data_IF_402898302330
#
_entry.id   IF_402898302330
#
_cell.length_a   1.000
_cell.length_b   1.000
_cell.length_c   1.000
_cell.angle_alpha   90.00
_cell.angle_beta   90.00
_cell.angle_gamma   90.00
#
_symmetry.space_group_name_H-M   'P 1'
#
loop_
_entity.id
_entity.type
_entity.pdbx_description
1 polymer ?
#
# COMPACT_ATOMS: atom_id res chain seq x y z
N UNK A 1 35.47 -33.00 -51.90
CA UNK A 1 34.39 -33.29 -51.81
C UNK A 1 34.11 -33.66 -50.34
N UNK A 2 34.09 -33.41 -49.22
CA UNK A 2 34.13 -33.70 -47.99
C UNK A 2 33.08 -33.84 -47.66
N UNK A 3 32.16 -34.78 -46.81
CA UNK A 3 31.09 -34.99 -46.75
C UNK A 3 30.37 -34.29 -45.35
N UNK A 4 29.63 -33.90 -44.81
CA UNK A 4 29.79 -33.28 -43.09
C UNK A 4 28.77 -34.35 -42.37
N UNK A 5 28.87 -35.11 -41.83
CA UNK A 5 28.11 -35.16 -40.77
C UNK A 5 27.28 -34.55 -40.24
N UNK A 6 25.95 -34.21 -40.08
CA UNK A 6 24.66 -34.20 -39.00
C UNK A 6 24.70 -35.22 -38.00
N UNK A 7 25.13 -34.95 -36.91
CA UNK A 7 24.22 -35.47 -35.58
C UNK A 7 23.13 -34.87 -35.19
N UNK A 8 22.44 -35.60 -35.24
CA UNK A 8 21.30 -35.35 -34.56
C UNK A 8 20.68 -35.69 -32.84
N UNK A 9 20.87 -34.33 -32.42
CA UNK A 9 20.67 -34.26 -30.49
C UNK A 9 19.54 -34.76 -30.42
N UNK A 10 19.38 -36.09 -29.96
CA UNK A 10 17.98 -36.39 -29.38
C UNK A 10 18.00 -35.38 -28.13
N UNK A 11 16.46 -35.45 -28.36
CA UNK A 11 15.86 -34.18 -26.49
C UNK A 11 15.98 -35.22 -25.85
N UNK A 12 16.32 -34.66 -24.53
CA UNK A 12 16.08 -35.99 -23.51
C UNK A 12 14.61 -36.11 -22.78
N UNK A 13 14.46 -37.15 -22.94
CA UNK A 13 12.78 -37.46 -22.39
C UNK A 13 12.22 -36.48 -21.50
N UNK A 14 11.05 -35.46 -20.96
CA UNK A 14 10.26 -34.78 -20.64
C UNK A 14 10.10 -36.25 -18.96
N UNK A 15 10.58 -35.09 -17.96
CA UNK A 15 10.10 -35.91 -16.55
C UNK A 15 9.09 -36.31 -16.61
N UNK A 16 8.48 -37.58 -16.67
CA UNK A 16 7.20 -38.08 -16.10
C UNK A 16 6.62 -37.20 -14.88
N UNK A 17 5.43 -36.79 -15.44
CA UNK A 17 4.43 -36.18 -14.26
C UNK A 17 4.33 -36.83 -13.00
N UNK A 18 4.79 -37.11 -12.32
CA UNK A 18 4.71 -37.85 -10.71
C UNK A 18 3.04 -37.41 -10.51
N UNK A 19 2.43 -38.69 -10.85
CA UNK A 19 0.65 -38.20 -9.91
C UNK A 19 0.60 -38.54 -8.53
N UNK A 20 0.52 -37.04 -8.24
CA UNK A 20 0.78 -37.16 -6.55
C UNK A 20 -0.59 -37.54 -6.06
N UNK A 21 -0.71 -38.99 -5.80
CA UNK A 21 -1.55 -39.40 -4.92
C UNK A 21 -2.15 -38.40 -3.87
N UNK A 22 -3.74 -38.13 -3.88
CA UNK A 22 -4.39 -37.46 -3.14
C UNK A 22 -4.36 -37.88 -1.36
N UNK A 23 -3.60 -37.73 -0.45
CA UNK A 23 -3.81 -37.91 0.92
C UNK A 23 -4.56 -36.34 1.31
N UNK A 24 -5.98 -36.49 1.61
CA UNK A 24 -7.05 -36.29 1.77
C UNK A 24 -7.07 -35.95 3.74
N UNK A 25 -5.93 -36.01 4.28
CA UNK A 25 -6.06 -36.13 5.51
C UNK A 25 -5.27 -34.60 6.28
N UNK A 26 -5.16 -34.00 5.32
CA UNK A 26 -4.68 -32.54 6.10
C UNK A 26 -6.37 -31.95 6.18
N UNK A 27 -6.66 -31.70 7.80
CA UNK A 27 -8.26 -30.76 7.64
C UNK A 27 -6.91 -29.62 8.42
N UNK A 28 -7.48 -28.31 7.60
CA UNK A 28 -7.05 -27.04 7.34
C UNK A 28 -6.92 -26.45 9.05
N UNK A 29 -7.76 -26.81 9.99
CA UNK A 29 -7.49 -26.50 11.40
C UNK A 29 -6.54 -27.14 12.38
N UNK A 30 -6.01 -28.23 11.63
CA UNK A 30 -5.17 -29.74 12.86
C UNK A 30 -3.83 -28.60 13.11
N UNK A 31 -3.10 -27.33 12.46
CA UNK A 31 -2.14 -26.52 12.53
C UNK A 31 -2.36 -25.36 13.15
N UNK A 32 -3.65 -24.93 13.34
CA UNK A 32 -4.08 -24.07 14.02
C UNK A 32 -3.92 -23.84 15.67
N UNK A 33 -2.82 -23.06 16.11
CA UNK A 33 -3.16 -23.02 17.25
C UNK A 33 -2.69 -21.66 17.91
N UNK A 34 -3.30 -21.50 19.27
CA UNK A 34 -3.74 -20.67 20.41
C UNK A 34 -2.27 -20.24 20.62
N UNK A 35 -1.86 -19.35 20.54
CA UNK A 35 -0.98 -18.35 21.14
C UNK A 35 -1.03 -17.91 22.46
N UNK A 36 -0.70 -17.73 23.34
CA UNK A 36 -0.80 -17.14 24.66
C UNK A 36 -0.03 -16.16 25.09
N UNK A 37 -1.14 -14.87 24.76
CA UNK A 37 -0.29 -13.75 24.78
C UNK A 37 -1.18 -12.62 25.37
N UNK A 38 0.01 -12.07 26.47
CA UNK A 38 -1.07 -11.17 27.59
C UNK A 38 -0.65 -10.02 27.33
N UNK A 39 -1.87 -8.56 27.11
CA UNK A 39 -1.20 -7.34 27.17
C UNK A 39 -1.54 -6.64 28.61
N UNK A 40 -0.99 -5.97 29.11
CA UNK A 40 -1.48 -5.06 30.96
C UNK A 40 -2.54 -6.10 31.42
N UNK A 41 -2.46 -7.65 31.15
CA UNK A 41 -2.89 -8.56 31.81
C UNK A 41 -3.98 -9.14 31.10
N UNK A 42 -4.39 -8.18 30.28
CA UNK A 42 -5.56 -8.63 29.36
C UNK A 42 -4.71 -9.88 28.25
N UNK A 43 -5.97 -10.96 28.21
CA UNK A 43 -5.75 -11.84 27.52
C UNK A 43 -5.63 -11.60 26.31
N UNK A 44 -4.84 -11.73 24.66
CA UNK A 44 -5.29 -11.41 23.34
C UNK A 44 -5.61 -13.09 23.11
N UNK A 45 -6.76 -12.94 21.80
CA UNK A 45 -6.56 -14.32 21.33
C UNK A 45 -6.53 -14.45 20.11
N UNK A 46 -5.12 -14.54 19.97
CA UNK A 46 -4.42 -14.95 18.53
C UNK A 46 -4.27 -16.65 18.47
N UNK A 47 -4.95 -16.83 16.95
CA UNK A 47 -4.66 -17.88 16.65
C UNK A 47 -3.35 -18.05 15.64
N UNK A 48 -2.80 -19.02 15.39
CA UNK A 48 -1.43 -19.06 14.57
C UNK A 48 -1.70 -20.14 13.64
N UNK A 49 -1.99 -20.06 12.35
CA UNK A 49 -1.57 -21.82 11.59
C UNK A 49 -0.19 -21.52 10.64
N UNK A 50 0.62 -22.14 11.47
CA UNK A 50 1.72 -22.30 10.94
C UNK A 50 2.14 -23.73 10.40
N UNK A 51 2.36 -24.35 9.76
CA UNK A 51 2.93 -25.86 9.45
C UNK A 51 4.56 -26.31 10.25
N UNK A 52 5.52 -25.47 10.32
CA UNK A 52 7.06 -25.76 11.40
C UNK A 52 6.60 -24.75 12.67
N UNK A 53 8.10 -25.04 13.52
CA UNK A 53 7.39 -24.33 14.89
C UNK A 53 8.43 -23.20 14.69
N UNK A 54 9.17 -23.13 13.75
CA UNK A 54 9.90 -21.86 13.11
C UNK A 54 8.85 -20.14 12.77
N UNK A 55 8.10 -21.54 11.69
CA UNK A 55 7.34 -20.43 11.62
C UNK A 55 6.20 -19.77 12.55
N UNK A 56 5.62 -20.85 13.48
CA UNK A 56 4.92 -19.97 14.21
C UNK A 56 5.61 -19.56 15.37
N UNK A 57 6.55 -19.43 15.66
CA UNK A 57 7.55 -18.64 16.44
C UNK A 57 7.80 -17.36 15.94
N UNK A 58 8.12 -17.46 14.83
CA UNK A 58 8.05 -15.98 14.01
C UNK A 58 6.57 -15.54 13.70
N UNK A 59 6.07 -15.57 13.92
CA UNK A 59 4.32 -15.29 13.66
C UNK A 59 4.06 -14.95 14.97
N UNK A 60 4.59 -15.56 16.01
CA UNK A 60 3.55 -14.94 17.11
C UNK A 60 4.63 -13.85 17.90
N UNK A 61 5.73 -13.90 17.27
CA UNK A 61 6.27 -12.90 17.83
C UNK A 61 6.14 -11.60 17.37
N UNK A 62 6.19 -11.83 15.81
CA UNK A 62 5.74 -10.75 14.70
C UNK A 62 4.28 -10.19 15.22
N UNK A 63 3.40 -10.96 15.66
CA UNK A 63 1.77 -10.77 15.97
C UNK A 63 1.98 -10.01 17.25
N UNK A 64 2.54 -10.32 18.47
CA UNK A 64 2.34 -9.75 19.62
C UNK A 64 2.79 -8.31 19.66
N UNK A 65 4.23 -7.89 19.15
CA UNK A 65 4.78 -6.79 18.98
C UNK A 65 3.57 -5.77 18.30
N UNK A 66 3.00 -6.53 17.24
CA UNK A 66 1.88 -5.46 16.20
C UNK A 66 1.00 -5.41 17.41
N UNK A 67 0.60 -6.46 18.14
CA UNK A 67 -1.46 -6.24 18.60
C UNK A 67 -1.21 -5.42 20.09
N UNK A 68 0.51 -5.48 20.37
CA UNK A 68 0.79 -4.80 21.76
C UNK A 68 0.36 -3.03 21.37
N UNK A 69 0.78 -2.74 20.23
CA UNK A 69 0.74 -1.46 19.95
C UNK A 69 -0.54 -1.03 19.53
N UNK A 70 -1.30 -2.01 18.70
CA UNK A 70 -2.96 -2.09 18.25
C UNK A 70 -3.94 -1.99 19.90
N UNK A 71 -3.53 -2.99 20.62
CA UNK A 71 -4.18 -2.83 21.75
C UNK A 71 -4.14 -1.79 22.71
N UNK A 72 -2.82 -0.65 22.78
CA UNK A 72 -2.70 0.14 23.66
C UNK A 72 -2.93 1.60 22.51
N UNK A 73 -2.81 1.28 21.37
CA UNK A 73 -3.15 2.23 20.41
C UNK A 73 -4.85 2.41 20.94
N UNK A 74 -6.01 1.33 20.26
CA UNK A 74 -7.45 2.05 20.64
C UNK A 74 -7.96 1.74 22.31
N UNK A 75 -6.86 1.30 23.26
CA UNK A 75 -7.72 1.07 24.76
C UNK A 75 -8.50 -0.05 24.71
N UNK A 76 -8.77 -0.76 23.86
CA UNK A 76 -9.23 -2.17 23.79
C UNK A 76 -9.16 -3.45 23.35
N UNK A 77 -9.69 -4.53 23.36
CA UNK A 77 -9.44 -5.51 22.59
C UNK A 77 -9.27 -5.60 20.86
N UNK A 78 -8.18 -6.13 20.55
CA UNK A 78 -7.90 -6.47 19.44
C UNK A 78 -8.92 -7.25 18.62
N UNK A 79 -9.81 -7.89 19.66
CA UNK A 79 -10.88 -9.46 19.01
C UNK A 79 -9.63 -10.45 18.61
N UNK A 80 -10.48 -11.74 18.41
CA UNK A 80 -9.80 -12.67 17.61
C UNK A 80 -9.28 -12.49 16.57
N UNK A 81 -8.31 -12.98 16.74
CA UNK A 81 -7.31 -13.13 15.36
C UNK A 81 -6.63 -14.44 14.59
N UNK A 82 -6.69 -14.33 13.67
CA UNK A 82 -5.64 -15.73 13.01
C UNK A 82 -4.62 -15.01 11.68
N UNK A 83 -3.41 -15.55 11.79
CA UNK A 83 -2.26 -15.11 11.28
C UNK A 83 -1.93 -16.57 10.72
N UNK A 84 -1.61 -16.50 9.32
CA UNK A 84 -1.81 -17.90 8.80
C UNK A 84 0.03 -17.40 7.77
N UNK A 85 0.75 -18.15 8.56
CA UNK A 85 2.22 -18.36 7.52
C UNK A 85 2.42 -19.04 6.10
N UNK A 86 2.51 -18.24 4.95
CA UNK A 86 2.58 -19.31 3.94
C UNK A 86 3.75 -19.99 4.13
N UNK A 87 3.80 -20.93 3.29
CA UNK A 87 4.93 -21.84 2.54
C UNK A 87 5.67 -21.53 1.31
N UNK A 88 7.10 -21.87 1.66
CA UNK A 88 7.87 -21.80 0.18
C UNK A 88 7.25 -22.34 -0.64
N UNK A 89 7.34 -22.20 -1.66
CA UNK A 89 6.58 -22.74 -3.22
C UNK A 89 5.15 -22.61 -2.67
N UNK A 90 3.85 -22.57 -1.76
CA UNK A 90 2.46 -21.63 -1.82
C UNK A 90 2.25 -20.68 -3.21
N UNK A 91 1.20 -20.88 -3.71
CA UNK A 91 0.70 -19.38 -4.31
C UNK A 91 0.69 -18.70 -3.21
N UNK A 92 0.79 -17.27 -3.77
CA UNK A 92 0.24 -16.42 -2.70
C UNK A 92 -1.35 -15.70 -2.65
N UNK A 93 -2.24 -15.31 -2.23
CA UNK A 93 -3.73 -16.21 -1.80
C UNK A 93 -3.73 -14.90 -2.95
N UNK A 94 -3.01 -13.49 -3.55
CA UNK A 94 -3.69 -12.91 -4.72
C UNK A 94 -4.27 -13.84 -6.01
N UNK A 95 -3.16 -15.06 -6.20
CA UNK A 95 -3.42 -15.80 -7.58
C UNK A 95 -4.42 -16.19 -7.29
N UNK A 96 -5.04 -16.99 -6.38
CA UNK A 96 -6.69 -17.65 -6.14
C UNK A 96 -7.38 -16.59 -6.67
N UNK A 97 -7.37 -15.20 -6.02
CA UNK A 97 -8.56 -14.14 -6.22
C UNK A 97 -9.14 -13.97 -7.41
N UNK A 98 -7.14 -13.38 -8.29
CA UNK A 98 -7.45 -13.02 -9.72
C UNK A 98 -7.88 -14.41 -10.71
N UNK A 99 -7.25 -15.34 -10.03
CA UNK A 99 -8.20 -16.49 -10.82
C UNK A 99 -9.62 -16.88 -10.18
N UNK A 100 -10.11 -16.48 -9.69
CA UNK A 100 -11.69 -15.99 -9.51
C UNK A 100 -12.36 -15.21 -10.11
N UNK A 101 -11.92 -13.98 -10.41
CA UNK A 101 -11.85 -12.55 -10.91
C UNK A 101 -12.26 -13.35 -12.64
N UNK A 102 -10.93 -13.53 -12.83
CA UNK A 102 -10.74 -14.06 -14.76
C UNK A 102 -12.01 -15.09 -14.94
N UNK A 103 -12.12 -16.13 -13.85
CA UNK A 103 -13.39 -17.16 -14.83
C UNK A 103 -14.88 -16.01 -14.40
N UNK A 104 -14.65 -15.52 -13.55
CA UNK A 104 -15.88 -14.74 -13.44
C UNK A 104 -16.30 -13.62 -14.68
N UNK A 105 -15.32 -12.95 -15.03
CA UNK A 105 -15.10 -12.57 -16.11
C UNK A 105 -15.37 -13.34 -17.15
N UNK A 106 -15.00 -14.52 -17.51
CA UNK A 106 -15.16 -15.16 -18.68
C UNK A 106 -16.61 -15.66 -18.42
N UNK A 107 -17.58 -15.62 -17.91
CA UNK A 107 -18.59 -16.33 -17.97
C UNK A 107 -18.55 -17.75 -17.24
N UNK A 108 -17.14 -18.40 -16.53
CA UNK A 108 -16.98 -19.48 -16.66
C UNK A 108 -17.85 -19.96 -15.09
N UNK A 109 -18.04 -18.99 -14.39
CA UNK A 109 -18.79 -19.04 -12.99
C UNK A 109 -20.19 -19.26 -12.86
N UNK A 110 -21.01 -20.10 -11.46
CA UNK A 110 -22.31 -20.13 -11.73
C UNK A 110 -22.69 -18.59 -11.25
N UNK A 111 -24.01 -18.17 -11.88
CA UNK A 111 -24.59 -16.74 -11.77
C UNK A 111 -24.48 -16.41 -10.55
N UNK A 112 -24.85 -15.23 -10.67
CA UNK A 112 -24.24 -14.15 -9.06
C UNK A 112 -22.78 -14.05 -8.72
N UNK A 113 -22.18 -14.94 -9.17
CA UNK A 113 -20.86 -14.84 -8.47
C UNK A 113 -19.88 -13.25 -9.40
N UNK A 114 -20.67 -12.78 -10.57
CA UNK A 114 -20.16 -11.67 -11.00
C UNK A 114 -19.76 -10.65 -9.83
N UNK A 115 -21.10 -10.65 -9.29
CA UNK A 115 -20.88 -9.04 -7.92
C UNK A 115 -19.74 -9.37 -6.79
N UNK A 116 -19.66 -10.47 -6.87
CA UNK A 116 -18.54 -10.62 -5.54
C UNK A 116 -16.93 -10.88 -6.65
N UNK A 117 -16.97 -11.10 -7.62
CA UNK A 117 -15.76 -10.89 -8.15
C UNK A 117 -15.56 -9.45 -8.98
N UNK A 118 -16.03 -8.64 -8.94
CA UNK A 118 -16.01 -7.38 -8.62
C UNK A 118 -15.86 -6.51 -7.93
N UNK A 119 -16.68 -6.94 -6.30
CA UNK A 119 -16.49 -6.58 -4.81
C UNK A 119 -15.11 -6.89 -5.16
N UNK A 120 -14.60 -8.05 -5.29
CA UNK A 120 -13.22 -8.49 -4.53
C UNK A 120 -12.21 -7.95 -5.68
N UNK A 121 -12.31 -7.61 -6.95
CA UNK A 121 -11.34 -6.79 -7.61
C UNK A 121 -10.98 -5.18 -7.55
N UNK A 122 -12.17 -4.63 -6.96
CA UNK A 122 -12.35 -3.25 -6.24
C UNK A 122 -11.43 -3.54 -4.71
N UNK A 123 -11.31 -4.36 -4.05
CA UNK A 123 -10.88 -4.67 -2.88
C UNK A 123 -9.15 -4.78 -3.58
N UNK A 124 -8.94 -5.46 -4.58
CA UNK A 124 -7.20 -5.90 -4.50
C UNK A 124 -6.67 -4.82 -5.34
N UNK A 125 -7.56 -4.11 -5.65
CA UNK A 125 -7.48 -2.37 -6.55
C UNK A 125 -6.74 -1.21 -5.49
N UNK A 126 -8.11 -1.37 -4.35
CA UNK A 126 -7.61 -0.71 -3.07
C UNK A 126 -6.40 -0.79 -2.31
N UNK A 127 -6.28 -2.39 -2.52
CA UNK A 127 -4.94 -2.93 -1.35
C UNK A 127 -3.76 -2.70 -2.63
N UNK A 128 -3.70 -2.37 -4.01
CA UNK A 128 -2.66 -2.10 -5.02
C UNK A 128 -2.42 -0.29 -4.73
N UNK A 129 -3.58 0.39 -4.46
CA UNK A 129 -3.48 1.82 -4.34
C UNK A 129 -2.81 2.06 -3.13
N UNK A 130 -3.55 1.34 -1.80
CA UNK A 130 -2.68 1.69 -1.00
C UNK A 130 -0.94 0.98 0.00
N UNK A 131 -0.56 0.36 -1.25
CA UNK A 131 1.05 0.16 -1.56
C UNK A 131 1.54 1.52 -2.59
N UNK A 132 0.65 1.97 -3.04
CA UNK A 132 1.72 3.08 -3.78
C UNK A 132 2.61 2.49 -4.90
N UNK A 133 2.50 1.68 -4.87
CA UNK A 133 3.39 0.80 -6.15
C UNK A 133 3.56 0.85 -7.78
N UNK A 134 2.35 1.63 -7.82
CA UNK A 134 2.03 1.87 -9.48
C UNK A 134 2.36 3.34 -10.02
N UNK A 135 2.55 4.42 -8.79
CA UNK A 135 3.18 5.57 -9.07
C UNK A 135 4.29 5.99 -9.15
N UNK A 136 4.52 5.70 -10.75
CA UNK A 136 5.24 5.99 -11.60
C UNK A 136 5.04 7.19 -12.77
N UNK A 137 3.93 8.02 -11.92
CA UNK A 137 3.52 9.31 -12.94
C UNK A 137 3.85 11.00 -12.62
N UNK A 138 4.64 10.72 -11.39
CA UNK A 138 5.19 12.13 -10.86
C UNK A 138 6.35 12.53 -10.76
N UNK A 139 7.76 11.87 -11.30
CA UNK A 139 8.80 12.39 -11.68
C UNK A 139 9.22 11.63 -12.93
N UNK A 140 9.27 12.38 -14.12
CA UNK A 140 9.94 11.96 -15.27
C UNK A 140 11.49 11.48 -15.56
N UNK A 141 12.47 12.18 -14.65
CA UNK A 141 13.59 12.23 -14.00
C UNK A 141 13.80 10.93 -13.12
N UNK A 142 13.17 10.35 -12.86
CA UNK A 142 13.67 9.48 -11.74
C UNK A 142 13.38 7.65 -12.37
N UNK A 143 14.80 7.82 -13.06
CA UNK A 143 15.86 6.14 -13.58
C UNK A 143 15.42 5.09 -12.70
N UNK A 144 14.35 4.78 -11.97
CA UNK A 144 13.97 3.63 -11.35
C UNK A 144 14.17 2.45 -12.29
N UNK A 145 14.39 1.40 -11.69
CA UNK A 145 13.57 0.31 -11.86
C UNK A 145 12.38 0.07 -12.32
N UNK A 146 11.37 -0.53 -13.11
CA UNK A 146 10.07 -0.92 -13.33
C UNK A 146 9.96 -2.42 -12.71
N UNK A 147 9.78 -2.30 -10.88
CA UNK A 147 9.08 -2.98 -10.56
C UNK A 147 7.81 -3.04 -10.80
N UNK A 148 7.27 -4.22 -11.50
CA UNK A 148 6.29 -4.23 -11.37
C UNK A 148 5.43 -5.21 -9.81
N UNK A 149 4.14 -4.41 -9.62
CA UNK A 149 3.47 -5.10 -8.54
C UNK A 149 3.56 -6.93 -8.76
N UNK A 150 3.30 -7.20 -9.52
CA UNK A 150 3.40 -8.51 -9.66
C UNK A 150 5.05 -9.02 -9.33
N UNK A 151 5.48 -8.72 -9.42
CA UNK A 151 7.34 -8.80 -8.88
C UNK A 151 7.32 -9.01 -7.54
N UNK A 152 6.36 -7.99 -6.60
CA UNK A 152 6.60 -7.47 -5.16
C UNK A 152 5.22 -8.60 -4.62
N UNK A 153 4.05 -9.01 -5.01
CA UNK A 153 3.34 -9.67 -4.25
C UNK A 153 3.23 -11.10 -3.56
N UNK A 154 4.52 -11.96 -4.37
CA UNK A 154 4.65 -13.15 -3.30
C UNK A 154 5.58 -12.94 -1.67
N UNK A 155 5.86 -11.65 -1.88
CA UNK A 155 6.40 -11.28 -0.19
C UNK A 155 5.57 -10.52 0.32
N UNK A 156 4.17 -9.38 -0.01
CA UNK A 156 3.55 -8.75 0.29
C UNK A 156 2.72 -9.35 1.03
N UNK A 157 1.95 -9.21 2.44
CA UNK A 157 0.96 -9.79 3.02
C UNK A 157 -0.31 -9.37 2.87
N UNK A 158 -1.35 -9.98 2.93
CA UNK A 158 -2.36 -9.63 2.68
C UNK A 158 -3.74 -9.99 3.79
N UNK A 159 -4.26 -8.89 4.22
CA UNK A 159 -5.37 -9.56 5.09
C UNK A 159 -6.54 -9.90 4.56
N UNK A 160 -7.45 -11.23 4.69
CA UNK A 160 -7.69 -12.05 4.38
C UNK A 160 -9.37 -11.52 4.70
N UNK A 161 -10.52 -10.73 4.17
CA UNK A 161 -11.31 -10.47 4.29
C UNK A 161 -12.61 -10.83 3.58
N UNK A 162 -13.58 -11.54 3.81
CA UNK A 162 -14.82 -12.31 3.38
C UNK A 162 -14.41 -13.26 2.41
N UNK A 163 -14.73 -13.12 1.03
CA UNK A 163 -15.03 -14.12 -0.19
C UNK A 163 -13.44 -14.34 -0.31
N UNK A 164 -12.18 -13.12 -0.04
CA UNK A 164 -11.11 -14.13 0.14
C UNK A 164 -10.28 -14.77 0.87
N UNK A 165 -10.93 -14.95 2.24
CA UNK A 165 -10.27 -16.04 3.10
C UNK A 165 -10.50 -16.93 2.83
N UNK A 166 -12.56 -17.40 2.45
CA UNK A 166 -12.59 -18.59 1.39
C UNK A 166 -12.36 -19.27 0.43
N UNK A 167 -11.57 -18.34 -0.50
CA UNK A 167 -10.97 -18.97 -1.45
C UNK A 167 -9.51 -19.06 -1.43
N UNK A 168 -9.11 -18.62 -0.33
CA UNK A 168 -8.02 -18.97 0.29
C UNK A 168 -8.02 -20.42 0.75
N UNK A 169 -9.07 -20.70 1.67
CA UNK A 169 -9.35 -22.09 2.32
C UNK A 169 -9.56 -22.90 0.98
N UNK A 170 -10.33 -22.35 0.38
CA UNK A 170 -11.05 -23.84 -0.93
C UNK A 170 -9.23 -23.93 -1.31
N UNK A 171 -8.21 -22.91 -2.16
CA UNK A 171 -7.11 -23.38 -2.71
C UNK A 171 -6.61 -24.40 -1.70
N UNK A 172 -5.83 -23.85 -0.69
CA UNK A 172 -5.22 -24.88 0.49
C UNK A 172 -6.11 -26.47 0.52
N UNK A 173 -7.32 -26.52 0.40
CA UNK A 173 -8.10 -27.81 0.51
C UNK A 173 -7.76 -28.13 -0.59
N UNK A 174 -7.66 -27.87 -2.00
CA UNK A 174 -7.30 -28.55 -3.03
C UNK A 174 -5.81 -28.83 -3.36
N UNK A 175 -5.28 -28.86 -2.42
CA UNK A 175 -3.33 -28.46 -2.04
C UNK A 175 -2.77 -28.03 -3.54
N UNK A 176 -3.89 -26.44 -3.59
CA UNK A 176 -3.12 -25.89 -4.27
C UNK A 176 -2.82 -25.91 -5.97
N UNK A 177 -3.65 -26.95 -5.71
CA UNK A 177 -3.68 -27.89 -7.55
C UNK A 177 -4.51 -26.98 -8.32
N UNK A 178 -4.03 -26.84 -9.94
CA UNK A 178 -4.50 -25.50 -10.55
C UNK A 178 -5.63 -25.99 -11.20
N UNK A 179 -5.60 -27.62 -11.41
CA UNK A 179 -6.51 -27.89 -12.10
C UNK A 179 -7.76 -28.69 -11.49
N UNK A 180 -7.82 -29.14 -10.11
CA UNK A 180 -8.54 -29.30 -8.85
C UNK A 180 -9.46 -28.02 -8.75
N UNK A 181 -8.55 -26.64 -8.52
CA UNK A 181 -8.78 -25.28 -8.05
C UNK A 181 -9.90 -24.65 -8.87
N UNK A 182 -10.02 -24.86 -10.08
CA UNK A 182 -10.63 -24.43 -11.42
C UNK A 182 -11.50 -25.13 -11.02
N UNK A 183 -11.68 -26.54 -11.15
CA UNK A 183 -12.97 -27.37 -11.49
C UNK A 183 -14.04 -27.17 -10.06
N UNK A 184 -13.35 -26.83 -9.10
CA UNK A 184 -13.86 -26.22 -7.84
C UNK A 184 -14.49 -25.01 -7.81
N UNK A 185 -13.47 -24.02 -8.15
CA UNK A 185 -14.27 -22.55 -8.41
C UNK A 185 -15.37 -22.79 -9.66
N UNK A 186 -15.40 -23.20 -10.42
CA UNK A 186 -16.54 -23.38 -11.24
C UNK A 186 -17.95 -23.82 -10.78
N UNK A 187 -17.53 -25.07 -9.84
CA UNK A 187 -18.56 -25.45 -9.17
C UNK A 187 -19.22 -24.89 -7.88
N UNK A 188 -18.54 -23.82 -7.81
CA UNK A 188 -18.97 -23.08 -6.42
C UNK A 188 -20.22 -22.32 -6.34
N UNK A 189 -21.66 -22.13 -5.78
CA UNK A 189 -22.28 -21.48 -5.60
C UNK A 189 -21.93 -20.08 -4.31
N UNK A 190 -22.72 -19.05 -4.67
CA UNK A 190 -22.89 -18.01 -3.69
C UNK A 190 -23.18 -18.47 -2.12
N UNK A 191 -23.84 -19.24 -1.67
CA UNK A 191 -23.95 -19.78 -0.67
C UNK A 191 -22.73 -20.66 -0.14
N UNK A 192 -21.78 -21.13 -0.96
CA UNK A 192 -20.46 -21.80 -0.60
C UNK A 192 -19.66 -21.04 0.26
N UNK A 193 -19.48 -19.56 -0.71
CA UNK A 193 -18.85 -18.38 -0.24
C UNK A 193 -19.23 -17.74 1.37
N UNK A 194 -20.28 -18.03 1.58
CA UNK A 194 -20.77 -17.29 2.64
C UNK A 194 -20.49 -17.95 3.91
N UNK A 195 -20.13 -19.69 3.81
CA UNK A 195 -19.70 -20.14 4.81
C UNK A 195 -18.16 -20.36 4.89
N UNK A 196 -18.13 -19.79 5.87
CA UNK A 196 -15.91 -19.28 6.24
C UNK A 196 -15.56 -20.17 7.13
N UNK A 197 -14.98 -20.92 7.38
CA UNK A 197 -14.13 -21.22 8.62
C UNK A 197 -13.62 -20.15 9.25
N UNK A 198 -13.20 -19.70 8.77
CA UNK A 198 -12.60 -18.16 9.72
C UNK A 198 -13.60 -16.84 10.34
N UNK A 199 -15.08 -17.46 9.59
CA UNK A 199 -15.86 -16.19 10.60
C UNK A 199 -15.95 -16.32 11.71
N UNK A 200 -15.13 -16.76 12.72
CA UNK A 200 -14.81 -17.12 14.11
C UNK A 200 -14.16 -16.00 14.52
N UNK A 201 -12.90 -15.73 13.69
CA UNK A 201 -12.20 -14.33 13.76
C UNK A 201 -12.38 -13.19 13.19
N UNK A 202 -12.15 -11.80 14.13
CA UNK A 202 -12.31 -10.50 14.12
C UNK A 202 -11.95 -10.08 12.44
N UNK A 203 -10.75 -11.02 12.28
CA UNK A 203 -9.76 -10.21 11.37
C UNK A 203 -8.72 -11.86 11.04
N UNK A 204 -8.32 -11.60 9.61
CA UNK A 204 -7.16 -12.98 8.92
C UNK A 204 -6.29 -12.30 8.13
N UNK A 205 -5.27 -12.66 8.70
CA UNK A 205 -4.22 -12.01 7.79
C UNK A 205 -2.60 -13.22 7.25
N UNK A 206 -2.55 -13.24 6.14
CA UNK A 206 -1.72 -13.39 5.70
C UNK A 206 -0.32 -13.14 5.54
N UNK A 207 0.25 -13.84 6.55
CA UNK A 207 1.87 -13.28 6.36
C UNK A 207 2.78 -14.19 5.28
N UNK A 208 3.39 -14.01 4.36
CA UNK A 208 4.32 -14.73 3.33
C UNK A 208 5.61 -15.11 4.30
N UNK A 209 6.34 -16.12 3.93
CA UNK A 209 7.32 -16.60 4.60
C UNK A 209 8.11 -15.55 4.57
N UNK A 210 9.19 -15.65 6.02
CA UNK A 210 10.37 -15.06 6.35
C UNK A 210 11.11 -14.58 5.37
N UNK A 211 11.46 -15.52 4.52
CA UNK A 211 12.42 -15.09 3.56
C UNK A 211 11.42 -15.33 1.88
N UNK A 212 10.34 -15.01 2.08
CA UNK A 212 9.32 -14.50 0.81
C UNK A 212 10.25 -13.21 -0.33
N UNK A 213 10.57 -11.87 0.36
CA UNK A 213 11.30 -11.51 -0.31
C UNK A 213 12.74 -11.35 -0.29
N UNK A 214 13.65 -12.39 -0.25
CA UNK A 214 15.09 -12.45 -0.53
C UNK A 214 15.12 -13.07 -2.15
N UNK A 215 14.11 -13.74 -2.27
CA UNK A 215 13.63 -14.11 -3.73
C UNK A 215 13.25 -13.06 -4.75
N UNK A 216 12.52 -12.18 -4.43
CA UNK A 216 12.12 -11.12 -4.92
C UNK A 216 13.41 -9.63 -5.39
N UNK A 217 14.50 -9.35 -3.92
CA UNK A 217 15.48 -8.66 -4.35
C UNK A 217 16.09 -9.75 -5.56
N UNK A 218 16.41 -10.78 -5.03
CA UNK A 218 17.69 -11.27 -5.80
C UNK A 218 16.90 -11.30 -7.61
N UNK A 219 15.69 -11.53 -7.93
CA UNK A 219 15.31 -11.42 -9.29
C UNK A 219 15.19 -9.80 -9.73
N UNK A 220 15.07 -8.96 -8.52
CA UNK A 220 14.81 -7.30 -9.34
C UNK A 220 16.59 -6.90 -8.99
N UNK A 221 17.53 -7.24 -8.58
CA UNK A 221 18.99 -6.94 -9.09
C UNK A 221 19.51 -7.60 -10.07
N UNK A 222 18.65 -9.44 -10.30
CA UNK A 222 19.24 -9.48 -11.64
C UNK A 222 19.00 -8.99 -12.93
N UNK A 223 17.92 -8.31 -12.60
CA UNK A 223 16.88 -7.42 -14.23
C UNK A 223 17.42 -6.25 -13.93
N UNK A 224 18.00 -5.50 -12.89
CA UNK A 224 18.39 -4.40 -12.94
C UNK A 224 20.01 -4.93 -14.04
N UNK A 225 20.61 -5.83 -13.45
CA UNK A 225 22.33 -6.13 -13.58
C UNK A 225 22.33 -6.58 -15.51
N UNK A 226 21.15 -6.53 -15.94
CA UNK A 226 20.57 -7.17 -17.27
C UNK A 226 20.46 -6.22 -18.33
N UNK A 227 18.89 -5.43 -17.44
CA UNK A 227 18.89 -4.67 -18.48
C UNK A 227 19.80 -3.15 -18.50
N UNK A 228 21.12 -3.22 -17.78
CA UNK A 228 22.43 -2.75 -17.68
C UNK A 228 23.65 -3.01 -18.36
N UNK A 229 23.44 -4.37 -18.91
CA UNK A 229 24.22 -4.77 -19.47
C UNK A 229 25.66 -4.74 -18.83
N UNK A 230 25.77 -4.78 -17.34
CA UNK A 230 26.68 -4.37 -16.06
C UNK A 230 27.47 -5.52 -16.43
N UNK A 231 28.81 -5.08 -17.08
CA UNK A 231 30.23 -6.09 -16.72
C UNK A 231 30.59 -6.66 -15.35
N UNK A 232 31.20 -8.08 -15.82
CA UNK A 232 31.47 -8.43 -14.16
C UNK A 232 32.10 -7.87 -13.18
N UNK A 233 32.81 -6.65 -13.47
CA UNK A 233 33.29 -5.96 -12.20
C UNK A 233 32.27 -5.01 -11.51
N UNK A 234 30.95 -4.63 -12.67
CA UNK A 234 30.39 -3.83 -12.13
C UNK A 234 28.79 -4.67 -11.32
N UNK A 235 28.88 -5.51 -11.80
CA UNK A 235 27.66 -6.76 -11.05
C UNK A 235 28.38 -7.45 -9.69
N UNK A 236 30.30 -7.64 -9.39
CA UNK A 236 30.87 -7.88 -8.27
C UNK A 236 30.51 -6.31 -6.96
N UNK A 237 30.53 -5.54 -7.60
CA UNK A 237 30.65 -3.75 -6.76
C UNK A 237 29.06 -4.08 -6.69
N UNK A 238 27.81 -4.17 -7.57
CA UNK A 238 26.22 -4.03 -6.71
C UNK A 238 25.90 -5.30 -5.85
N UNK A 239 26.19 -6.32 -6.20
CA UNK A 239 26.68 -7.41 -4.81
C UNK A 239 27.45 -7.04 -3.26
N UNK A 240 28.27 -5.96 -3.72
CA UNK A 240 28.68 -6.08 -2.07
C UNK A 240 28.43 -4.91 -1.48
N UNK A 241 27.81 -3.94 -2.40
CA UNK A 241 27.09 -3.09 -1.93
C UNK A 241 25.76 -3.87 -1.39
N UNK A 242 25.13 -4.60 -1.62
CA UNK A 242 23.49 -5.63 -1.85
C UNK A 242 24.20 -6.04 -0.22
N UNK A 243 25.02 -6.34 0.27
CA UNK A 243 25.59 -6.79 1.99
C UNK A 243 25.12 -5.76 2.50
N UNK A 244 25.83 -4.66 2.34
CA UNK A 244 25.01 -3.47 3.07
C UNK A 244 23.82 -2.88 3.28
N UNK A 245 23.15 -3.32 2.28
CA UNK A 245 21.69 -2.70 2.21
C UNK A 245 20.34 -3.91 2.53
N UNK A 246 20.88 -4.81 2.22
CA UNK A 246 20.07 -5.86 2.67
C UNK A 246 19.28 -5.80 3.58
N UNK A 247 20.45 -5.51 4.84
CA UNK A 247 19.27 -5.67 6.36
C UNK A 247 18.70 -4.29 6.50
N UNK A 248 18.84 -2.93 5.56
CA UNK A 248 17.93 -2.34 5.85
C UNK A 248 16.79 -2.56 5.21
N UNK A 249 16.78 -3.32 3.76
CA UNK A 249 15.62 -3.43 3.10
C UNK A 249 14.95 -4.66 3.72
N UNK A 250 15.23 -5.91 4.86
CA UNK A 250 14.57 -6.62 5.13
C UNK A 250 14.35 -6.09 6.32
N UNK A 251 14.35 -4.93 7.05
CA UNK A 251 13.72 -4.19 8.20
C UNK A 251 12.56 -2.90 7.88
N UNK A 252 13.11 -2.85 6.44
CA UNK A 252 11.91 -2.05 6.03
C UNK A 252 10.61 -2.95 5.75
N UNK A 253 11.18 -3.86 4.80
CA UNK A 253 9.94 -4.80 4.58
C UNK A 253 9.06 -5.30 5.94
N UNK A 254 9.43 -5.73 6.87
CA UNK A 254 8.75 -6.16 8.38
C UNK A 254 8.33 -4.98 9.02
N UNK A 255 8.78 -4.04 9.26
CA UNK A 255 8.11 -2.53 9.41
C UNK A 255 6.67 -2.36 8.30
N UNK A 256 7.04 -2.79 7.07
CA UNK A 256 5.90 -2.51 6.16
C UNK A 256 4.53 -3.80 6.27
N UNK A 257 5.19 -4.98 6.78
CA UNK A 257 4.17 -6.55 7.18
C UNK A 257 3.22 -5.99 8.20
N UNK A 258 4.50 -5.28 9.27
CA UNK A 258 4.18 -4.75 10.77
C UNK A 258 2.75 -4.08 10.50
N UNK A 259 2.78 -3.15 9.59
CA UNK A 259 2.14 -1.66 9.69
C UNK A 259 0.26 -2.46 9.00
N UNK A 260 0.87 -3.24 8.56
CA UNK A 260 -0.26 -4.06 7.38
C UNK A 260 -0.79 -4.64 8.57
N UNK A 261 -0.15 -5.59 9.74
CA UNK A 261 -1.23 -6.20 10.38
C UNK A 261 -1.66 -4.97 11.49
N UNK A 262 -1.02 -4.26 11.31
CA UNK A 262 -1.53 -2.80 12.47
C UNK A 262 -3.12 -2.40 11.76
N UNK A 263 -2.53 -2.30 10.59
CA UNK A 263 -4.14 -1.39 9.39
C UNK A 263 -5.03 -2.21 9.42
N UNK A 264 -4.65 -3.74 9.65
CA UNK A 264 -6.01 -4.72 9.46
C UNK A 264 -6.96 -5.09 11.08
N UNK A 265 -6.13 -5.03 11.93
CA UNK A 265 -6.50 -4.90 13.02
C UNK A 265 -7.24 -3.74 13.54
N UNK A 266 -7.35 -2.08 13.05
CA UNK A 266 -7.68 -1.28 13.22
C UNK A 266 -8.87 -0.91 12.69
N UNK A 267 -8.61 -1.76 11.56
CA UNK A 267 -9.85 -1.64 10.62
C UNK A 267 -11.04 -2.48 10.80
N UNK A 268 -10.26 -3.88 11.17
CA UNK A 268 -11.50 -4.60 12.20
C UNK A 268 -12.37 -3.99 13.61
N UNK A 269 -11.55 -3.08 14.42
CA UNK A 269 -11.80 -3.31 15.53
C UNK A 269 -11.89 -1.57 16.05
N UNK A 270 -11.21 -1.10 15.52
CA UNK A 270 -11.41 0.27 16.22
C UNK A 270 -12.37 1.16 16.35
N UNK A 271 -13.03 1.60 15.24
CA UNK A 271 -14.25 2.51 15.18
C UNK A 271 -13.97 3.65 14.11
N UNK A 272 -12.46 3.79 14.05
CA UNK A 272 -12.31 4.88 13.76
C UNK A 272 -12.02 5.38 11.66
N UNK A 273 -12.42 6.38 11.70
CA UNK A 273 -12.39 6.87 10.15
C UNK A 273 -11.52 6.07 9.33
N UNK A 274 -11.20 5.69 7.77
CA UNK A 274 -10.52 4.96 6.97
C UNK A 274 -8.90 5.53 6.99
N UNK A 275 -9.59 7.17 6.93
CA UNK A 275 -8.27 8.10 6.54
C UNK A 275 -7.53 8.37 7.82
N UNK A 276 -8.08 8.23 9.43
CA UNK A 276 -7.49 8.36 10.36
C UNK A 276 -6.71 7.08 10.43
N UNK A 277 -7.05 5.80 10.34
CA UNK A 277 -6.51 4.35 10.53
C UNK A 277 -5.61 4.55 9.77
N UNK A 278 -5.37 4.80 8.30
CA UNK A 278 -4.25 4.94 7.22
C UNK A 278 -2.99 6.18 7.86
N UNK A 279 -3.52 7.44 8.44
CA UNK A 279 -2.85 8.30 9.07
C UNK A 279 -2.10 7.32 10.46
N UNK A 280 -2.70 7.01 11.16
CA UNK A 280 -2.01 6.13 12.43
C UNK A 280 -1.27 4.92 11.36
N UNK A 281 -1.35 4.27 10.88
CA UNK A 281 -0.52 3.27 10.32
C UNK A 281 0.49 3.97 9.68
N UNK A 282 0.06 5.03 9.05
CA UNK A 282 1.38 5.60 8.34
C UNK A 282 2.49 6.43 9.45
N UNK A 283 2.23 6.79 10.46
CA UNK A 283 2.66 6.89 11.77
C UNK A 283 3.65 6.18 12.29
N UNK A 284 2.79 4.81 12.36
CA UNK A 284 3.73 3.43 12.82
C UNK A 284 4.91 2.91 12.19
N UNK A 285 4.29 3.12 10.82
CA UNK A 285 5.63 2.15 9.88
C UNK A 285 6.24 3.27 9.47
N UNK A 286 6.59 5.27 9.42
CA UNK A 286 7.46 5.86 9.48
C UNK A 286 8.49 5.51 11.16
N UNK A 287 7.83 4.85 11.78
CA UNK A 287 9.68 4.59 12.91
C UNK A 287 9.89 3.59 12.83
N UNK A 288 8.91 2.54 12.49
CA UNK A 288 9.48 1.23 11.74
C UNK A 288 10.43 1.52 10.52
N UNK A 289 10.27 2.34 10.06
CA UNK A 289 11.78 2.45 8.69
C UNK A 289 12.84 2.67 9.17
N UNK A 290 13.70 1.81 8.46
CA UNK A 290 15.62 2.19 8.94
C UNK A 290 15.76 3.61 9.14
N UNK A 291 16.52 3.89 9.60
CA UNK A 291 17.60 4.86 9.81
C UNK A 291 18.99 4.82 9.37
N UNK A 292 19.36 3.70 9.35
CA UNK A 292 20.39 3.15 9.12
C UNK A 292 21.58 2.86 10.72
N UNK A 293 20.50 3.14 11.51
CA UNK A 293 21.15 2.89 13.15
C UNK A 293 20.42 1.63 13.69
N UNK A 294 20.75 0.75 13.73
CA UNK A 294 20.42 -0.64 13.96
C UNK A 294 20.27 -1.27 15.67
N UNK A 295 20.95 -0.57 16.39
CA UNK A 295 21.11 -0.32 17.52
C UNK A 295 20.05 0.01 19.02
N UNK A 296 18.94 0.16 18.24
CA UNK A 296 17.29 0.09 19.12
C UNK A 296 17.00 -1.00 19.42
N UNK A 297 16.68 -0.91 20.92
CA UNK A 297 15.85 -1.68 21.79
C UNK A 297 14.12 -2.10 20.95
N UNK A 298 13.84 -3.53 21.08
CA UNK A 298 12.17 -3.54 21.25
C UNK A 298 11.46 -2.50 21.83
N UNK A 299 11.74 -2.14 22.74
CA UNK A 299 10.97 -0.86 23.97
C UNK A 299 11.38 0.37 23.59
N UNK A 300 12.48 0.63 22.97
CA UNK A 300 12.82 1.79 22.56
C UNK A 300 11.75 1.92 21.09
N UNK A 301 11.96 0.82 20.38
CA UNK A 301 10.97 1.71 19.49
C UNK A 301 9.70 1.36 19.54
N UNK A 302 8.92 0.54 20.40
CA UNK A 302 7.72 0.60 21.03
C UNK A 302 7.22 1.62 21.58
N UNK A 303 8.13 2.74 22.54
CA UNK A 303 7.89 4.01 23.11
C UNK A 303 7.60 4.88 21.75
N UNK A 304 8.74 4.98 20.55
CA UNK A 304 8.38 6.26 19.55
C UNK A 304 7.65 5.83 18.91
N UNK A 305 7.10 4.39 19.21
CA UNK A 305 5.78 3.96 17.82
C UNK A 305 4.73 4.89 18.44
N UNK A 306 4.44 4.82 20.15
CA UNK A 306 3.49 5.26 20.65
C UNK A 306 3.53 6.56 20.81
N UNK A 307 4.21 7.46 21.12
CA UNK A 307 4.84 8.53 20.41
C UNK A 307 4.12 9.22 19.48
N UNK A 308 4.80 8.27 18.51
CA UNK A 308 4.32 8.72 17.08
C UNK A 308 2.75 8.52 16.97
N UNK A 309 2.20 7.27 17.27
CA UNK A 309 0.38 7.63 17.27
C UNK A 309 -0.67 8.63 18.74
N UNK A 310 0.55 8.74 19.20
CA UNK A 310 -0.30 9.60 19.83
C UNK A 310 -0.14 11.20 19.72
N UNK A 311 0.52 11.12 19.11
CA UNK A 311 0.70 12.84 18.30
C UNK A 311 -0.15 12.79 16.98
N UNK A 312 -0.31 11.66 16.06
CA UNK A 312 -0.85 11.26 15.34
C UNK A 312 -2.77 11.39 15.93
N UNK A 313 -3.06 10.86 16.46
CA UNK A 313 -4.45 10.87 17.65
C UNK A 313 -4.68 12.37 17.41
N UNK A 314 -3.91 13.10 17.81
CA UNK A 314 -3.97 14.41 18.15
C UNK A 314 -4.09 15.18 17.08
N UNK A 315 -3.54 14.88 15.69
CA UNK A 315 -3.77 15.46 14.46
C UNK A 315 -4.96 14.98 13.91
N UNK A 316 -5.51 13.72 14.00
CA UNK A 316 -6.83 13.53 13.61
C UNK A 316 -7.88 14.22 14.21
N UNK A 317 -7.81 13.95 15.53
CA UNK A 317 -8.77 14.98 16.30
C UNK A 317 -8.79 16.36 15.65
N UNK A 318 -8.33 17.22 15.77
CA UNK A 318 -7.57 18.34 14.99
C UNK A 318 -8.18 18.65 13.39
N UNK A 319 -8.00 17.77 12.72
CA UNK A 319 -8.78 17.51 11.21
C UNK A 319 -9.73 17.21 11.55
N UNK A 320 -10.43 16.48 12.48
CA UNK A 320 -12.16 16.04 12.39
C UNK A 320 -13.03 17.23 13.02
N UNK A 321 -12.35 18.66 13.13
CA UNK A 321 -13.07 19.76 13.77
C UNK A 321 -13.25 20.24 12.26
N UNK A 322 -12.40 20.35 11.23
CA UNK A 322 -12.17 21.06 10.20
C UNK A 322 -12.01 20.40 8.86
N UNK A 323 -12.98 18.94 8.09
CA UNK A 323 -12.45 17.86 7.52
C UNK A 323 -12.50 18.30 6.31
N UNK A 324 -11.57 18.30 5.29
CA UNK A 324 -11.45 18.27 3.81
C UNK A 324 -12.57 17.85 3.17
N UNK A 325 -13.54 19.04 2.69
CA UNK A 325 -14.55 18.71 2.24
C UNK A 325 -14.34 19.53 0.39
N UNK A 326 -14.64 18.18 -0.77
CA UNK A 326 -14.07 18.71 -2.16
C UNK A 326 -15.64 19.31 -2.75
N UNK A 327 -15.61 20.90 -3.33
CA UNK A 327 -16.49 21.71 -3.68
C UNK A 327 -16.96 21.46 -4.77
N UNK A 328 -17.97 21.26 -5.11
CA UNK A 328 -18.63 21.29 -6.40
C UNK A 328 -17.93 21.78 -7.55
N UNK A 329 -17.43 22.54 -8.88
CA UNK A 329 -17.30 22.96 -9.57
C UNK A 329 -18.32 23.84 -9.96
N UNK A 330 -17.98 24.94 -10.31
CA UNK A 330 -19.19 25.90 -10.91
C UNK A 330 -19.59 25.42 -12.66
N UNK A 331 -20.61 25.11 -12.55
CA UNK A 331 -20.78 24.77 -13.85
C UNK A 331 -21.13 25.87 -15.32
N UNK A 332 -21.34 27.16 -14.58
CA UNK A 332 -21.22 28.52 -15.24
C UNK A 332 -20.18 29.86 -14.15
N UNK A 333 -19.42 30.57 -15.30
CA UNK A 333 -18.91 31.64 -14.23
C UNK A 333 -18.16 32.59 -15.55
N UNK A 334 -18.27 33.63 -14.71
CA UNK A 334 -17.42 34.62 -15.83
C UNK A 334 -15.97 35.01 -15.03
N UNK A 335 -15.13 34.49 -16.33
CA UNK A 335 -13.93 34.10 -15.91
C UNK A 335 -12.96 35.35 -15.64
N UNK A 336 -13.17 36.70 -15.94
CA UNK A 336 -12.67 37.98 -16.00
C UNK A 336 -12.95 38.52 -14.56
N UNK A 337 -13.80 37.85 -13.77
CA UNK A 337 -14.28 38.17 -12.46
C UNK A 337 -12.92 37.45 -11.35
N UNK A 338 -12.14 36.43 -11.99
CA UNK A 338 -11.13 35.72 -11.49
C UNK A 338 -10.14 36.05 -11.67
N UNK A 339 -9.99 37.23 -13.10
CA UNK A 339 -8.30 37.83 -12.75
C UNK A 339 -7.57 38.67 -11.85
N UNK A 340 -8.47 38.99 -10.69
CA UNK A 340 -8.18 39.18 -9.90
C UNK A 340 -7.02 38.92 -8.87
N UNK A 341 -7.10 36.91 -8.50
CA UNK A 341 -6.39 35.94 -8.06
C UNK A 341 -5.53 35.55 -8.71
N UNK A 342 -5.11 36.42 -9.92
CA UNK A 342 -4.21 36.28 -10.67
C UNK A 342 -2.27 36.26 -10.17
N UNK A 343 -1.16 35.45 -10.12
CA UNK A 343 -0.21 35.85 -9.53
C UNK A 343 0.79 35.06 -8.71
N UNK A 344 1.25 36.20 -8.04
CA UNK A 344 2.36 35.34 -7.07
C UNK A 344 2.07 34.52 -5.55
N UNK A 345 2.42 33.73 -5.28
CA UNK A 345 2.02 33.99 -3.81
C UNK A 345 2.87 32.69 -2.69
N UNK A 346 3.08 33.01 -1.51
CA UNK A 346 4.02 33.05 -0.42
C UNK A 346 5.39 33.90 -0.89
N UNK A 347 6.58 33.38 0.42
CA UNK A 347 7.51 33.85 0.47
C UNK A 347 8.73 33.44 -0.83
N UNK A 348 9.35 34.95 -1.06
CA UNK A 348 10.22 35.31 -2.36
C UNK A 348 11.56 34.59 -1.34
N UNK A 349 11.98 33.10 -2.14
CA UNK A 349 13.31 32.45 -1.61
C UNK A 349 14.03 32.70 -2.34
N UNK A 350 14.96 33.71 -1.49
CA UNK A 350 16.05 33.95 -2.07
C UNK A 350 17.02 32.63 -3.02
N UNK A 351 16.79 32.88 -3.89
CA UNK A 351 18.43 32.04 -4.88
C UNK A 351 19.42 32.23 -4.70
N UNK A 352 20.56 31.16 -4.54
CA UNK A 352 21.77 31.26 -4.24
C UNK A 352 22.43 32.18 -5.09
N UNK A 353 23.01 33.41 -4.40
CA UNK A 353 23.61 34.42 -4.85
C UNK A 353 23.41 34.71 -6.37
N UNK A 354 22.43 35.40 -7.31
CA UNK A 354 22.83 35.97 -8.29
C UNK A 354 21.71 35.37 -9.51
N UNK A 355 20.47 34.92 -8.40
CA UNK A 355 19.27 34.33 -9.21
C UNK A 355 18.02 35.23 -8.68
N UNK A 356 17.12 35.91 -9.44
CA UNK A 356 15.76 36.22 -9.34
C UNK A 356 14.99 34.82 -7.84
N UNK A 357 14.49 36.06 -7.16
CA UNK A 357 13.83 35.46 -6.02
C UNK A 357 12.13 34.56 -6.87
N UNK A 358 11.85 33.30 -6.60
CA UNK A 358 10.39 32.81 -7.61
C UNK A 358 9.39 32.80 -6.17
N UNK A 359 8.45 32.82 -6.66
CA UNK A 359 7.58 32.47 -5.83
C UNK A 359 7.16 31.02 -5.09
N UNK A 360 6.64 31.03 -4.23
CA UNK A 360 6.37 29.53 -4.08
C UNK A 360 5.58 28.61 -4.58
N UNK A 361 4.65 29.43 -5.19
CA UNK A 361 2.90 29.33 -6.04
C UNK A 361 2.79 30.70 -6.47
N UNK A 362 2.37 30.19 -7.93
CA UNK A 362 1.46 31.06 -8.62
C UNK A 362 0.03 30.55 -9.37
N UNK A 363 -0.40 31.31 -9.40
CA UNK A 363 -1.54 31.14 -10.08
C UNK A 363 -0.91 31.96 -11.96
N UNK A 364 -1.90 31.15 -12.44
CA UNK A 364 -1.73 31.85 -13.96
C UNK A 364 -3.06 31.31 -14.86
N UNK A 365 -3.91 31.87 -15.69
CA UNK A 365 -4.71 31.87 -16.23
C UNK A 365 -4.32 31.51 -17.83
N UNK A 366 -4.78 30.04 -17.94
CA UNK A 366 -4.94 29.30 -19.26
C UNK A 366 -6.03 28.85 -19.98
N UNK A 367 -6.78 30.21 -20.81
CA UNK A 367 -7.72 30.02 -21.24
C UNK A 367 -9.17 30.11 -20.17
N UNK A 368 -9.75 28.95 -20.06
CA UNK A 368 -10.81 29.07 -18.98
C UNK A 368 -10.43 28.10 -18.20
N UNK A 369 -9.04 28.14 -17.89
CA UNK A 369 -8.51 27.38 -16.25
C UNK A 369 -7.94 28.15 -15.65
N UNK A 370 -7.19 27.49 -14.40
CA UNK A 370 -6.11 28.32 -13.78
C UNK A 370 -5.12 26.92 -13.37
N UNK A 371 -3.67 27.47 -14.11
CA UNK A 371 -2.37 26.61 -13.47
C UNK A 371 -2.15 27.31 -11.92
N UNK A 372 -2.45 26.33 -10.86
CA UNK A 372 -1.51 26.69 -10.03
C UNK A 372 -0.39 25.55 -10.06
N UNK A 373 0.90 26.66 -9.93
CA UNK A 373 2.40 26.22 -10.51
C UNK A 373 2.57 26.24 -8.81
N UNK A 374 3.82 25.44 -9.13
CA UNK A 374 4.70 25.02 -7.67
C UNK A 374 6.12 25.58 -8.07
N UNK A 375 7.06 25.99 -7.09
CA UNK A 375 8.34 26.28 -8.00
C UNK A 375 9.22 24.87 -8.02
N UNK A 376 8.37 23.28 -7.60
CA UNK A 376 9.03 22.50 -8.68
C UNK A 376 7.81 21.37 -8.57
N UNK A 377 7.70 20.84 -9.44
CA UNK A 377 6.47 20.23 -9.53
C UNK A 377 5.51 20.26 -10.81
N UNK A 378 4.30 19.43 -11.62
CA UNK A 378 4.03 19.20 -12.33
C UNK A 378 2.73 21.00 -11.53
N UNK A 379 2.56 21.58 -13.00
CA UNK A 379 0.97 22.51 -12.89
C UNK A 379 -0.17 21.85 -12.37
N UNK A 380 -0.78 22.23 -11.29
CA UNK A 380 -2.40 22.07 -10.96
C UNK A 380 -3.22 22.67 -11.77
N UNK A 381 -4.38 22.20 -12.40
CA UNK A 381 -5.45 22.43 -13.13
C UNK A 381 -6.01 22.62 -12.88
N UNK A 382 -6.97 24.26 -12.11
CA UNK A 382 -7.61 24.55 -11.23
C UNK A 382 -9.38 25.44 -11.83
N UNK A 383 -10.02 25.17 -11.29
CA UNK A 383 -11.61 25.23 -11.83
C UNK A 383 -12.24 26.29 -10.75
N UNK A 384 -13.06 27.39 -11.21
CA UNK A 384 -13.67 28.18 -9.82
C UNK A 384 -14.48 26.97 -9.16
N UNK A 385 -15.28 26.88 -7.69
CA UNK A 385 -15.71 26.56 -7.04
C UNK A 385 -16.30 27.77 -6.60
N UNK A 386 -16.40 29.00 -6.91
CA UNK A 386 -17.26 29.90 -5.76
C UNK A 386 -16.22 31.20 -5.78
N UNK A 387 -17.08 32.40 -5.48
CA UNK A 387 -16.06 33.60 -5.86
C UNK A 387 -14.78 34.02 -5.43
N UNK A 388 -14.37 32.80 -4.33
CA UNK A 388 -13.37 33.05 -4.39
C UNK A 388 -12.56 31.37 -4.14
N UNK A 389 -12.81 30.96 -4.33
CA UNK A 389 -12.37 29.14 -4.44
C UNK A 389 -12.42 28.36 -5.51
N UNK A 390 -11.08 28.19 -5.59
CA UNK A 390 -11.08 26.98 -6.75
C UNK A 390 -10.57 25.32 -6.06
N UNK A 391 -11.08 24.33 -7.18
CA UNK A 391 -11.09 23.34 -6.92
C UNK A 391 -10.19 22.40 -7.82
N UNK A 392 -9.63 21.53 -7.83
CA UNK A 392 -8.28 20.96 -8.73
C UNK A 392 -9.45 19.99 -9.45
N UNK A 393 -9.24 19.72 -10.92
CA UNK A 393 -9.63 18.27 -11.97
C UNK A 393 -10.31 17.33 -11.08
N UNK A 394 -9.41 16.50 -9.59
CA UNK A 394 -9.85 15.64 -9.06
C UNK A 394 -10.43 15.69 -7.65
N UNK A 395 -10.52 16.80 -7.90
CA UNK A 395 -11.03 17.36 -6.37
C UNK A 395 -10.32 16.88 -4.90
N UNK A 396 -9.03 16.66 -5.33
CA UNK A 396 -8.29 16.49 -4.39
C UNK A 396 -7.71 18.20 -3.66
N UNK A 397 -7.42 18.72 -4.31
CA UNK A 397 -7.08 20.30 -3.95
C UNK A 397 -7.79 21.63 -3.97
N UNK A 398 -8.53 22.16 -2.93
CA UNK A 398 -8.80 23.27 -3.01
C UNK A 398 -8.13 24.74 -3.20
N UNK A 399 -7.88 25.70 -3.14
CA UNK A 399 -6.90 27.24 -3.52
C UNK A 399 -8.89 28.38 -2.65
N UNK A 400 -8.77 28.34 -2.11
CA UNK A 400 -9.28 29.97 -0.85
C UNK A 400 -8.68 30.89 -1.14
N UNK A 401 -8.96 32.02 -1.67
CA UNK A 401 -8.24 33.17 -2.07
C UNK A 401 -8.74 34.27 -0.43
N UNK A 402 -7.89 34.82 0.11
CA UNK A 402 -8.21 35.36 1.67
C UNK A 402 -8.16 37.19 0.87
N UNK A 403 -8.85 37.46 1.26
CA UNK A 403 -9.35 39.24 1.11
C UNK A 403 -9.30 39.65 2.24
N UNK A 404 -8.57 41.52 2.10
CA UNK A 404 -8.49 42.21 2.95
C UNK A 404 -10.06 42.90 2.80
N UNK A 405 -10.47 43.66 4.05
CA UNK A 405 -12.25 44.41 3.60
C UNK A 405 -11.87 45.26 2.29
N UNK A 406 -11.13 45.74 2.08
CA UNK A 406 -11.22 46.85 0.81
C UNK A 406 -11.23 45.45 -0.25
N UNK A 407 -11.30 44.18 -0.21
CA UNK A 407 -11.45 43.59 -1.67
C UNK A 407 -9.92 43.08 -2.08
N UNK A 408 -8.76 43.44 -1.66
CA UNK A 408 -7.64 43.43 -2.00
C UNK A 408 -7.38 41.83 -1.61
N UNK A 409 -6.71 41.02 -2.40
CA UNK A 409 -6.19 39.51 -2.11
C UNK A 409 -5.20 39.77 -1.59
N UNK A 410 -5.14 39.06 -0.23
CA UNK A 410 -4.06 39.15 0.43
C UNK A 410 -3.26 38.09 0.92
N UNK A 411 -3.54 36.99 0.15
CA UNK A 411 -3.24 35.41 0.00
C UNK A 411 -4.16 34.42 -0.59
N UNK A 412 -3.55 32.89 -0.04
CA UNK A 412 -4.30 31.79 -0.57
C UNK A 412 -4.36 30.92 0.23
N UNK A 413 -5.40 30.49 0.43
CA UNK A 413 -5.10 28.90 1.54
C UNK A 413 -5.43 27.78 0.45
N UNK A 414 -4.59 26.88 0.83
CA UNK A 414 -4.55 25.32 0.09
C UNK A 414 -4.91 24.71 0.81
N UNK A 415 -5.97 23.64 0.58
CA UNK A 415 -6.75 23.08 1.38
C UNK A 415 -6.71 21.60 0.44
N UNK A 416 -5.92 19.95 0.81
CA UNK A 416 -6.50 18.81 0.41
C UNK A 416 -6.62 17.87 2.39
N UNK A 417 -6.89 16.76 2.03
CA UNK A 417 -7.08 15.49 2.98
C UNK A 417 -5.84 16.38 3.93
N UNK A 418 -6.24 16.09 5.09
CA UNK A 418 -5.44 16.45 6.20
C UNK A 418 -3.87 17.28 6.00
N UNK A 419 -4.17 18.57 5.22
CA UNK A 419 -3.20 18.96 4.55
C UNK A 419 -3.85 20.40 4.05
N UNK A 420 -3.41 21.80 5.29
CA UNK A 420 -4.24 23.09 5.06
C UNK A 420 -2.63 23.79 5.25
N UNK A 421 -2.57 24.86 4.08
CA UNK A 421 -1.34 26.01 4.26
C UNK A 421 -1.58 27.71 3.60
N UNK A 422 -1.54 28.40 4.34
CA UNK A 422 -1.67 29.83 4.18
C UNK A 422 -0.52 29.88 3.29
N UNK A 423 -0.60 30.54 1.70
CA UNK A 423 0.22 31.67 1.15
C UNK A 423 0.05 32.90 1.28
N UNK A 424 0.51 34.07 1.37
CA UNK A 424 0.56 35.25 1.61
C UNK A 424 0.95 35.84 0.24
N UNK A 425 0.14 36.60 -0.14
CA UNK A 425 0.35 37.47 -1.70
C UNK A 425 1.60 38.36 -1.13
N UNK A 426 2.81 38.55 -1.76
CA UNK A 426 4.09 39.45 -1.52
C UNK A 426 2.96 41.09 -1.81
N UNK A 427 3.37 41.38 -0.95
CA UNK A 427 3.24 43.28 -1.90
C UNK A 427 3.74 43.42 -3.12
N UNK A 428 3.17 44.11 -3.98
CA UNK A 428 3.51 44.77 -5.26
C UNK A 428 4.48 45.76 -4.67
N UNK A 429 5.88 45.55 -5.57
CA UNK A 429 6.76 46.35 -5.48
C UNK A 429 6.44 46.88 -6.90
N UNK A 430 5.97 48.30 -6.59
CA UNK A 430 5.63 48.77 -7.61
C UNK A 430 7.24 49.68 -7.81
N UNK A 431 7.88 49.06 -8.97
CA UNK A 431 9.35 49.68 -9.65
C UNK A 431 8.95 51.19 -10.28
N UNK A 432 9.36 52.19 -9.07
CA UNK A 432 9.37 53.45 -10.07
C UNK A 432 9.47 53.84 -11.22
#
# INVERSE_FOLDING_TARGET
MLAAFVVARAAPPAPAAASVTAASDEEFGKDVKLAPFVVKGEKISLAVYARTNSDRRYATDFAEEVLRVAFETMNKSTGAGLVIVGRDGEPHPVVTMRKFIALAEAGQLQPGMAELARALDAQLIAWKTTLNLDEKQRDPDRNGPNISFDALVPALPVPLEGVSAKLYQLAWAEGFDDARLTAKLRALTVADLESNAFAKYDWVFYLPPRHAFDGVIDQMITQVMEREKMGFLKRATVRSAMVVFRPAIKKAVEGFRKAMLFLTVLQARSGWSKDDIKALTGAYLQVLMPDFKFNDSEEQTHERVMAAIEKQKVRNAEYAKDPFVSPARLGAFDAAAYARFEGSYGTLVKAKKDKATKPSRMLVRENDTWLWQYRSGKPTVLYPAGDRLFVSADGRLTVEFKLAANGAVTGAEERRVRHRQTFPRPPIEVKK
#
